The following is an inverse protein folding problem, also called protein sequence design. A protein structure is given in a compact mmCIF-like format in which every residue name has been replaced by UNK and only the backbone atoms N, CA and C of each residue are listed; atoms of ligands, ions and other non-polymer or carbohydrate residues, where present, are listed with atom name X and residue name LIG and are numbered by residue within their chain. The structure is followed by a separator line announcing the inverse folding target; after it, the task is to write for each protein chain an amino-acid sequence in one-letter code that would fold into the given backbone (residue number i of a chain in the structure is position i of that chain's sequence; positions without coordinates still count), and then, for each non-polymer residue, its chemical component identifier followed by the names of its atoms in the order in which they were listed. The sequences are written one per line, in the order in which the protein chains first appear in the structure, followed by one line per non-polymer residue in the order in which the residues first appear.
data_IF_947429085826
#
_entry.id   IF_947429085826
#
_cell.length_a   1.000
_cell.length_b   1.000
_cell.length_c   1.000
_cell.angle_alpha   90.00
_cell.angle_beta   90.00
_cell.angle_gamma   90.00
#
_symmetry.space_group_name_H-M   'P 1'
#
loop_
_entity.id
_entity.type
_entity.pdbx_description
1 polymer ?
#
# COMPACT_ATOMS: atom_id res chain seq x y z
N UNK A 1 -19.39 -9.96 1.19
CA UNK A 1 -18.28 -8.78 1.28
C UNK A 1 -17.58 -8.49 2.76
N UNK A 2 -16.65 -9.50 3.17
CA UNK A 2 -16.63 -9.66 4.65
C UNK A 2 -15.79 -8.28 5.11
N UNK A 3 -15.89 -8.32 6.45
CA UNK A 3 -15.68 -6.83 6.90
C UNK A 3 -13.78 -6.70 6.49
N UNK A 4 -13.74 -5.72 6.05
CA UNK A 4 -12.38 -5.05 6.31
C UNK A 4 -11.61 -4.58 7.53
N UNK A 5 -11.66 -5.62 8.11
CA UNK A 5 -10.81 -4.73 9.50
C UNK A 5 -9.53 -3.50 8.98
N UNK A 6 -10.10 -2.65 9.13
CA UNK A 6 -9.09 -1.30 8.72
C UNK A 6 -8.40 -1.24 10.15
N UNK A 7 -8.07 -1.96 11.65
CA UNK A 7 -7.34 -2.01 12.62
C UNK A 7 -6.10 -2.78 12.41
N UNK A 8 -6.42 -3.86 10.58
CA UNK A 8 -5.62 -5.10 11.37
C UNK A 8 -4.00 -4.33 10.93
N UNK A 9 -2.88 -5.21 11.43
CA UNK A 9 -1.81 -4.77 11.18
C UNK A 9 -1.20 -5.37 10.01
N UNK A 10 -0.55 -4.69 9.54
CA UNK A 10 -0.15 -4.58 8.00
C UNK A 10 1.29 -4.45 7.91
N UNK A 11 1.93 -4.77 7.13
CA UNK A 11 2.91 -3.94 6.29
C UNK A 11 2.97 -3.40 5.17
N UNK A 12 3.67 -2.02 5.28
CA UNK A 12 3.75 -1.65 3.97
C UNK A 12 5.03 -1.71 3.20
N UNK A 13 5.44 -1.95 2.07
CA UNK A 13 6.99 -1.62 1.43
C UNK A 13 6.96 -0.97 0.43
N UNK A 14 7.44 0.04 0.12
CA UNK A 14 7.71 1.16 -0.64
C UNK A 14 8.94 0.48 -1.00
N UNK A 15 8.85 0.71 -2.59
CA UNK A 15 9.57 -0.24 -3.75
C UNK A 15 9.72 1.38 -4.24
N UNK A 16 11.51 1.68 -4.39
CA UNK A 16 11.99 2.71 -5.47
C UNK A 16 11.97 2.07 -6.79
N UNK A 17 10.87 2.13 -7.67
CA UNK A 17 11.14 1.57 -8.76
C UNK A 17 11.23 2.33 -9.97
N UNK A 18 12.15 3.05 -10.34
CA UNK A 18 12.63 3.99 -11.65
C UNK A 18 12.20 2.50 -12.45
N UNK A 19 11.35 2.45 -13.79
CA UNK A 19 11.29 1.46 -14.54
C UNK A 19 12.39 0.62 -14.67
N UNK A 20 12.18 -0.54 -14.00
CA UNK A 20 13.16 -1.70 -13.83
C UNK A 20 13.19 -2.24 -14.82
N UNK A 21 13.98 -1.90 -15.93
CA UNK A 21 14.22 -2.44 -16.96
C UNK A 21 14.68 -3.67 -17.01
N UNK A 22 13.94 -4.72 -18.25
CA UNK A 22 14.40 -6.02 -17.35
C UNK A 22 15.53 -6.71 -17.43
N UNK A 23 16.24 -6.30 -16.52
CA UNK A 23 17.86 -7.07 -16.17
C UNK A 23 17.99 -6.48 -15.00
N UNK A 24 17.73 -5.48 -14.67
CA UNK A 24 18.29 -4.65 -13.52
C UNK A 24 17.21 -5.47 -12.38
N UNK A 25 18.52 -5.70 -10.77
CA UNK A 25 17.91 -5.98 -9.83
C UNK A 25 16.98 -4.71 -9.38
N UNK A 26 15.64 -4.62 -8.74
CA UNK A 26 15.50 -4.14 -7.79
C UNK A 26 16.33 -3.50 -6.48
N UNK A 27 16.16 -2.01 -6.71
CA UNK A 27 16.65 -1.51 -5.41
C UNK A 27 16.11 -2.11 -4.22
N UNK A 28 17.29 -2.34 -2.84
CA UNK A 28 16.33 -3.20 -2.20
C UNK A 28 15.32 -2.27 -1.55
N UNK A 29 13.81 -2.90 -1.24
CA UNK A 29 13.14 -2.57 -1.25
C UNK A 29 13.14 -1.47 0.76
N UNK A 30 12.77 -0.60 0.28
CA UNK A 30 12.37 0.00 1.72
C UNK A 30 12.09 -0.48 2.93
N UNK A 31 12.92 0.08 4.18
CA UNK A 31 12.03 -1.08 5.26
C UNK A 31 10.81 -1.20 5.51
N UNK A 32 10.01 -2.66 5.94
CA UNK A 32 8.81 -2.76 5.95
C UNK A 32 8.23 -1.73 6.77
N UNK A 33 7.13 -0.66 6.33
CA UNK A 33 6.41 -0.23 7.60
C UNK A 33 5.33 -0.92 8.18
N UNK A 34 5.34 -1.28 9.60
CA UNK A 34 4.48 -1.89 10.28
C UNK A 34 3.15 -0.69 10.59
N UNK A 35 1.74 -0.72 9.91
CA UNK A 35 1.19 -0.01 10.69
C UNK A 35 -0.05 -0.69 10.46
N UNK A 36 -1.70 0.33 11.12
CA UNK A 36 -2.49 -0.38 10.18
C UNK A 36 -3.19 -0.07 9.09
N UNK A 37 -3.81 -1.41 8.69
CA UNK A 37 -4.47 -0.85 7.00
C UNK A 37 -5.31 0.42 6.49
N UNK A 38 -5.73 1.19 7.83
CA UNK A 38 -6.34 2.84 7.68
C UNK A 38 -5.18 3.65 7.59
N UNK A 39 -4.50 3.34 8.63
CA UNK A 39 -3.05 4.32 7.87
C UNK A 39 -2.36 4.33 7.23
N UNK A 40 -2.65 2.96 6.81
CA UNK A 40 -1.45 2.34 5.33
C UNK A 40 -1.94 3.04 3.93
N UNK A 41 -3.24 3.13 3.98
CA UNK A 41 -4.33 3.24 3.00
C UNK A 41 -3.93 5.01 3.14
N UNK A 42 -4.13 5.84 3.98
CA UNK A 42 -4.08 6.88 4.02
C UNK A 42 -2.70 7.38 3.65
N UNK A 43 -1.36 6.90 4.55
CA UNK A 43 -0.17 6.95 3.78
C UNK A 43 0.21 7.10 2.24
N UNK A 44 -0.66 5.95 1.66
CA UNK A 44 -0.20 5.67 0.11
C UNK A 44 -1.24 7.01 -0.67
N UNK A 45 -2.57 7.14 -0.35
CA UNK A 45 -2.93 8.35 -0.89
C UNK A 45 -2.24 9.56 -0.96
N UNK A 46 -2.43 10.18 0.17
CA UNK A 46 -1.62 11.03 0.51
C UNK A 46 0.00 11.14 -0.29
N UNK A 47 0.97 10.11 0.12
CA UNK A 47 2.21 10.12 -0.43
C UNK A 47 2.27 10.05 -1.92
N UNK A 48 1.31 9.14 -2.61
CA UNK A 48 1.23 8.78 -3.92
C UNK A 48 1.38 10.15 -5.11
N UNK A 49 1.16 11.47 -5.21
CA UNK A 49 1.23 12.67 -5.43
C UNK A 49 2.92 13.10 -5.59
N UNK A 50 3.34 12.85 -4.92
CA UNK A 50 5.01 12.91 -4.27
C UNK A 50 5.92 11.59 -4.51
N UNK A 51 5.49 10.41 -5.09
CA UNK A 51 6.11 9.41 -5.17
C UNK A 51 6.52 9.29 -6.71
N UNK A 52 6.24 9.83 -7.79
CA UNK A 52 6.46 10.04 -9.23
C UNK A 52 7.52 8.66 -9.26
N UNK A 53 6.65 7.30 -9.87
CA UNK A 53 7.71 6.08 -10.18
C UNK A 53 8.31 5.06 -8.79
N UNK A 54 7.01 5.24 -7.92
CA UNK A 54 7.40 4.68 -6.62
C UNK A 54 6.14 3.34 -6.67
N UNK A 55 6.45 2.45 -6.36
CA UNK A 55 5.67 1.10 -6.39
C UNK A 55 5.50 1.06 -4.71
N UNK A 56 4.16 0.12 -4.76
CA UNK A 56 4.27 0.06 -3.03
C UNK A 56 3.76 -1.05 -3.11
N UNK A 57 3.29 -2.08 -1.93
CA UNK A 57 2.80 -3.39 -1.39
C UNK A 57 2.89 -3.38 -0.03
N UNK A 58 1.55 -3.35 0.15
CA UNK A 58 0.51 -3.51 1.09
C UNK A 58 0.58 -5.07 1.22
N UNK A 59 0.90 -5.86 2.61
CA UNK A 59 0.99 -6.94 2.95
C UNK A 59 -0.17 -7.76 3.74
N UNK A 60 -1.18 -7.80 3.49
CA UNK A 60 -2.16 -8.01 4.47
C UNK A 60 -1.68 -9.67 5.38
N UNK A 61 -2.00 -9.60 6.59
CA UNK A 61 -1.67 -10.98 7.16
C UNK A 61 -2.83 -12.28 7.24
N UNK A 62 -3.98 -11.51 6.45
CA UNK A 62 -5.20 -12.85 6.45
C UNK A 62 -5.02 -13.55 5.47
N UNK A 63 -4.10 -13.94 4.89
CA UNK A 63 -3.96 -14.75 3.44
C UNK A 63 -4.96 -13.87 2.09
N UNK A 64 -5.06 -12.78 2.61
CA UNK A 64 -5.66 -11.76 1.63
C UNK A 64 -4.99 -11.47 0.74
N UNK A 65 -5.50 -11.30 -0.67
CA UNK A 65 -4.20 -10.16 -1.82
C UNK A 65 -3.94 -9.03 -1.45
N UNK A 66 -2.50 -8.77 -1.69
CA UNK A 66 -1.51 -7.98 -1.16
C UNK A 66 -1.84 -6.66 -1.79
N UNK A 67 -2.28 -5.25 -1.28
CA UNK A 67 -2.45 -4.15 -1.99
C UNK A 67 -1.82 -3.65 -3.05
N UNK A 68 -1.48 -3.46 -4.36
CA UNK A 68 0.06 -3.09 -4.95
C UNK A 68 -0.80 -1.98 -5.39
N UNK A 69 -1.81 -1.66 -6.03
CA UNK A 69 -2.32 -0.72 -7.06
C UNK A 69 -2.90 0.30 -6.06
N UNK A 70 -2.44 1.90 -6.82
CA UNK A 70 -2.96 2.89 -5.92
C UNK A 70 -4.68 2.77 -6.50
N UNK A 71 -4.65 2.18 -7.52
CA UNK A 71 -6.38 2.18 -7.50
C UNK A 71 -7.21 1.37 -6.81
N UNK A 72 -6.61 0.44 -6.61
CA UNK A 72 -7.07 -0.33 -4.73
C UNK A 72 -7.14 0.43 -3.84
N UNK A 73 -6.29 0.89 -3.32
CA UNK A 73 -5.58 1.68 -2.35
C UNK A 73 -6.88 3.04 -2.47
N UNK A 74 -7.09 3.48 -3.27
CA UNK A 74 -7.68 4.78 -3.54
C UNK A 74 -9.46 4.42 -3.36
N UNK A 75 -9.40 2.87 -3.69
CA UNK A 75 -10.63 2.39 -4.14
C UNK A 75 -11.35 2.10 -2.46
N UNK A 76 -10.54 1.66 -1.71
CA UNK A 76 -10.52 1.30 -0.15
C UNK A 76 -10.69 2.79 0.34
N UNK A 77 -9.72 3.83 0.28
CA UNK A 77 -9.56 5.45 1.17
C UNK A 77 -11.32 5.67 0.66
N UNK A 78 -11.79 5.66 -0.69
CA UNK A 78 -13.46 6.03 -0.63
C UNK A 78 -14.29 5.15 -0.78
N UNK A 79 -14.35 4.62 0.20
CA UNK A 79 -15.49 3.34 0.51
C UNK A 79 -15.99 4.55 1.84
N UNK A 80 -17.25 4.42 2.14
CA UNK A 80 -18.66 5.48 2.89
C UNK A 80 -17.66 4.46 4.69
N UNK A 81 -17.28 3.58 4.66
CA UNK A 81 -17.00 2.75 5.76
C UNK A 81 -15.34 2.36 6.39
N UNK A 82 -14.95 3.11 5.20
CA UNK A 82 -13.15 3.51 5.57
C UNK A 82 -13.48 4.75 6.88
N UNK A 83 -12.25 4.65 7.48
CA UNK A 83 -12.27 5.19 9.18
C UNK A 83 -11.57 6.58 8.73
N UNK A 84 -11.90 7.37 7.93
CA UNK A 84 -11.68 9.18 7.52
C UNK A 84 -11.90 9.83 8.79
N UNK A 85 -10.62 9.43 9.10
CA UNK A 85 -10.47 11.54 10.23
C UNK A 85 -10.87 12.65 9.65
#
# INVERSE_FOLDING_TARGET
MGDIDYNETVQILWHDGTDIEPGVEPAPPGQPIDCTLAKAIHMIVEDWPRTHGKFFSVMLRDDKPAITTYAEARAIYERDDFPVH
#
